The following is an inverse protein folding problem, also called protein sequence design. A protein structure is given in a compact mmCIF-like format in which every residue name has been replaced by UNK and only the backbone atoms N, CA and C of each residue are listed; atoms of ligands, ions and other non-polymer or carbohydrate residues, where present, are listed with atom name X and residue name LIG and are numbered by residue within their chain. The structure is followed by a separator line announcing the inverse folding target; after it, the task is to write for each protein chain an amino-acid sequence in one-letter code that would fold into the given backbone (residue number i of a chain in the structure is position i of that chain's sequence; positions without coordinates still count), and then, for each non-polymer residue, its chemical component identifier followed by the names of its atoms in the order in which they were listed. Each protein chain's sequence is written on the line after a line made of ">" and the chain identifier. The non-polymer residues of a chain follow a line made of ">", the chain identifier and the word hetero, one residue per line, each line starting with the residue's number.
data_IF_052355612742
#
_entry.id   IF_052355612742
#
_cell.length_a   1.000
_cell.length_b   1.000
_cell.length_c   1.000
_cell.angle_alpha   90.00
_cell.angle_beta   90.00
_cell.angle_gamma   90.00
#
_symmetry.space_group_name_H-M   'P 1'
#
loop_
_entity.id
_entity.type
_entity.pdbx_description
1 polymer ?
#
# COMPACT_ATOMS: atom_id res chain seq x y z
N UNK A 1 5.03 -12.08 3.28
CA UNK A 1 4.29 -11.26 3.68
C UNK A 1 4.90 -9.68 4.60
N UNK A 2 4.93 -8.91 3.61
CA UNK A 2 5.54 -7.23 4.49
C UNK A 2 4.76 -6.64 4.44
N UNK A 3 4.01 -6.22 5.09
CA UNK A 3 3.15 -4.78 5.61
C UNK A 3 3.57 -3.80 4.77
N UNK A 4 5.22 -3.37 5.35
CA UNK A 4 5.82 -2.59 4.91
C UNK A 4 5.72 -1.86 3.68
N UNK A 5 6.18 -3.36 2.81
CA UNK A 5 6.03 -3.48 1.16
C UNK A 5 4.82 -2.38 0.63
N UNK A 6 3.51 -3.33 0.65
CA UNK A 6 2.26 -3.15 0.80
C UNK A 6 1.96 -1.82 0.52
N UNK A 7 1.85 -1.21 2.17
CA UNK A 7 1.79 0.44 2.34
C UNK A 7 2.38 1.00 1.83
N UNK A 8 3.77 1.14 1.38
CA UNK A 8 4.79 1.93 0.80
C UNK A 8 4.33 1.47 -1.03
N UNK A 9 3.86 0.83 -1.07
CA UNK A 9 3.51 0.64 -2.71
C UNK A 9 2.32 1.81 -2.61
N UNK A 10 1.45 1.28 -1.68
CA UNK A 10 0.21 2.10 -1.99
C UNK A 10 0.37 3.87 -2.06
N UNK A 11 1.22 3.71 -0.70
CA UNK A 11 1.51 5.27 -0.39
C UNK A 11 2.39 5.52 -1.87
N UNK A 12 3.02 4.86 -2.73
CA UNK A 12 3.93 5.37 -3.73
C UNK A 12 2.48 5.55 -5.03
N UNK A 13 1.47 4.70 -4.93
CA UNK A 13 0.76 4.68 -6.35
C UNK A 13 0.01 6.26 -6.36
N UNK A 14 -0.60 6.43 -4.97
CA UNK A 14 -1.05 7.46 -4.42
C UNK A 14 -0.52 9.12 -5.02
N UNK A 15 1.07 9.35 -4.29
CA UNK A 15 1.87 9.92 -4.85
C UNK A 15 1.71 10.38 -6.58
N UNK A 16 1.80 9.24 -7.12
CA UNK A 16 2.13 9.59 -8.75
C UNK A 16 0.33 9.89 -9.59
N UNK A 17 -0.30 9.40 -8.77
CA UNK A 17 -1.83 10.00 -8.98
C UNK A 17 -1.88 11.67 -8.73
N UNK A 18 -1.84 11.79 -7.62
CA UNK A 18 -2.08 13.07 -7.01
C UNK A 18 -0.75 13.92 -7.90
N UNK A 19 0.42 13.81 -8.77
CA UNK A 19 0.78 14.37 -9.89
C UNK A 19 -0.23 14.94 -10.30
N UNK A 20 -1.27 14.48 -11.01
CA UNK A 20 -2.20 14.68 -11.79
C UNK A 20 -3.43 15.19 -11.40
N UNK A 21 -3.93 14.94 -10.13
CA UNK A 21 -5.38 14.87 -9.72
C UNK A 21 -5.19 16.50 -8.61
N UNK A 22 -5.50 17.49 -8.69
CA UNK A 22 -5.73 18.65 -7.98
C UNK A 22 -6.62 18.33 -6.93
N UNK A 23 -6.12 18.14 -5.32
CA UNK A 23 -6.75 18.44 -4.59
C UNK A 23 -6.41 19.12 -3.04
N UNK A 24 -6.69 19.86 -1.98
CA UNK A 24 -6.62 20.87 -1.63
C UNK A 24 -5.60 19.59 -0.65
N UNK A 25 -4.14 20.39 -0.05
CA UNK A 25 -3.26 19.50 0.54
C UNK A 25 -3.55 18.77 1.50
N UNK A 26 -4.32 19.16 2.52
CA UNK A 26 -4.72 18.26 3.74
C UNK A 26 -5.87 17.15 3.11
N UNK A 27 -6.74 17.35 2.20
CA UNK A 27 -7.16 15.99 1.39
C UNK A 27 -5.90 15.13 0.53
N UNK A 28 -5.38 15.56 -0.08
CA UNK A 28 -4.19 14.48 -0.77
C UNK A 28 -3.22 13.97 1.00
N UNK A 29 -2.82 14.64 1.35
CA UNK A 29 -2.17 13.83 2.71
C UNK A 29 -2.99 12.65 3.48
N UNK A 30 -4.46 12.99 3.78
CA UNK A 30 -5.56 11.88 4.18
C UNK A 30 -5.45 11.07 3.20
N UNK A 31 -5.51 11.66 1.53
CA UNK A 31 -5.61 10.14 0.86
C UNK A 31 -4.61 9.40 0.77
N UNK A 32 -3.62 10.14 0.75
CA UNK A 32 -2.15 9.12 0.30
C UNK A 32 -2.35 8.08 1.31
N UNK A 33 -2.07 8.89 2.61
CA UNK A 33 -1.68 7.45 3.77
C UNK A 33 -3.14 6.63 3.98
N UNK A 34 -4.34 6.67 3.13
CA UNK A 34 -5.32 5.62 3.12
C UNK A 34 -5.33 5.05 1.86
N UNK A 35 -4.56 4.97 0.82
CA UNK A 35 -3.89 4.28 -0.13
C UNK A 35 -2.96 3.21 0.44
N UNK A 36 -1.91 4.01 1.90
CA UNK A 36 -1.14 3.11 2.21
C UNK A 36 -1.82 1.65 2.51
N UNK A 37 -2.98 2.32 3.53
CA UNK A 37 -3.68 1.35 4.64
C UNK A 37 -4.55 0.51 3.35
N UNK A 38 -5.06 1.28 2.30
CA UNK A 38 -5.71 -0.24 1.42
C UNK A 38 -4.99 -0.75 0.88
N UNK A 39 -3.54 -0.78 0.91
CA UNK A 39 -2.71 -1.73 0.28
C UNK A 39 -2.67 -2.92 1.25
N UNK A 40 -3.12 -2.36 2.47
CA UNK A 40 -2.78 -3.51 3.57
C UNK A 40 -4.04 -4.34 4.31
N UNK A 41 -5.00 -3.86 3.94
CA UNK A 41 -6.40 -4.59 4.46
C UNK A 41 -6.54 -6.26 3.60
N UNK A 42 -5.93 -6.66 2.67
CA UNK A 42 -6.12 -8.20 2.65
C UNK A 42 -5.08 -8.86 3.98
N UNK A 43 -4.06 -8.05 4.31
CA UNK A 43 -3.12 -8.79 5.67
C UNK A 43 -3.77 -8.76 7.07
N UNK A 44 -4.73 -8.12 6.78
CA UNK A 44 -5.83 -7.88 8.19
C UNK A 44 -6.36 -9.71 8.87
N UNK A 45 -6.12 -10.12 7.89
CA UNK A 45 -6.26 -11.49 8.38
C UNK A 45 -5.20 -12.12 9.51
N UNK A 46 -3.96 -11.82 9.71
CA UNK A 46 -2.97 -11.71 10.10
C UNK A 46 -3.47 -11.12 11.65
N UNK A 47 -3.94 -9.93 11.87
CA UNK A 47 -4.22 -9.43 12.91
C UNK A 47 -5.61 -9.42 13.73
N UNK A 48 -6.39 -10.28 12.75
CA UNK A 48 -7.75 -11.12 13.05
C UNK A 48 -7.21 -12.35 14.01
N UNK A 49 -6.04 -13.26 13.44
CA UNK A 49 -5.47 -14.12 14.29
C UNK A 49 -4.59 -13.79 15.43
N UNK A 50 -4.34 -12.54 15.82
CA UNK A 50 -3.00 -12.35 16.59
C UNK A 50 -4.44 -12.06 17.72
N UNK A 51 -5.81 -11.80 17.34
CA UNK A 51 -7.23 -10.97 18.62
C UNK A 51 -7.67 -12.96 19.13
N UNK A 52 -7.30 -13.34 18.28
CA UNK A 52 -7.56 -14.93 18.56
C UNK A 52 -9.06 -15.11 18.08
N UNK A 53 -9.77 -14.18 16.80
CA UNK A 53 -10.97 -14.24 16.13
C UNK A 53 -10.67 -15.13 14.92
N UNK A 54 -10.33 -16.52 15.21
CA UNK A 54 -9.82 -17.72 14.30
C UNK A 54 -10.62 -17.90 12.80
N UNK A 55 -12.31 -17.45 13.18
CA UNK A 55 -12.97 -17.72 12.05
C UNK A 55 -13.38 -16.68 11.54
N UNK A 56 -13.25 -14.99 11.22
CA UNK A 56 -12.77 -14.28 10.57
C UNK A 56 -11.15 -14.43 9.91
N UNK A 57 -10.42 -15.01 11.20
CA UNK A 57 -9.05 -14.50 10.05
C UNK A 57 -8.71 -15.58 9.11
N UNK A 58 -9.60 -17.00 8.91
CA UNK A 58 -9.70 -18.01 8.29
C UNK A 58 -10.36 -17.66 6.72
N UNK A 59 -11.58 -17.10 7.08
CA UNK A 59 -12.65 -16.63 5.93
C UNK A 59 -11.69 -15.03 4.71
N UNK A 60 -11.27 -14.24 5.88
CA UNK A 60 -10.50 -13.46 5.22
C UNK A 60 -9.06 -14.09 4.34
N UNK A 61 -8.56 -14.79 4.91
CA UNK A 61 -7.35 -15.63 4.63
C UNK A 61 -7.63 -16.12 3.35
N UNK A 62 -9.13 -16.64 3.13
CA UNK A 62 -9.70 -17.40 2.02
C UNK A 62 -9.56 -16.42 1.15
N UNK A 63 -10.65 -14.74 0.98
CA UNK A 63 -10.44 -14.07 0.17
C UNK A 63 -8.85 -13.63 -0.22
N UNK A 64 -8.36 -13.34 0.74
CA UNK A 64 -6.78 -12.99 0.21
C UNK A 64 -5.88 -13.20 -0.35
N UNK A 65 -6.41 -14.71 -0.57
CA UNK A 65 -5.21 -16.14 -1.95
C UNK A 65 -6.28 -15.83 -3.39
N UNK A 66 -7.39 -15.05 -3.11
CA UNK A 66 -7.85 -14.44 -4.76
C UNK A 66 -7.08 -13.74 -5.39
N UNK A 67 -7.49 -13.37 -7.14
CA UNK A 67 -6.94 -12.58 -7.56
C UNK A 67 -7.80 -11.39 -7.51
N UNK A 68 -8.84 -11.09 -7.00
CA UNK A 68 -9.78 -10.17 -6.89
C UNK A 68 -8.93 -9.29 -5.79
N UNK A 69 -8.10 -9.66 -4.80
CA UNK A 69 -7.06 -8.81 -3.78
C UNK A 69 -5.98 -7.90 -5.05
N UNK A 70 -6.04 -8.19 -6.18
CA UNK A 70 -5.26 -6.99 -6.75
C UNK A 70 -5.99 -5.79 -6.90
N UNK A 71 -7.26 -5.79 -6.11
CA UNK A 71 -8.07 -4.12 -6.53
C UNK A 71 -6.87 -3.40 -5.68
N UNK A 72 -6.35 -4.13 -4.11
CA UNK A 72 -5.75 -3.37 -2.99
C UNK A 72 -4.32 -3.44 -3.30
N UNK A 73 -3.97 -2.68 -4.38
CA UNK A 73 -2.63 -2.37 -5.27
C UNK A 73 -1.92 -3.55 -5.51
N UNK A 74 -2.00 -4.35 -6.09
CA UNK A 74 -1.57 -5.48 -7.04
C UNK A 74 -1.13 -6.36 -6.14
N UNK A 75 -2.04 -6.51 -4.98
CA UNK A 75 -1.24 -7.32 -3.32
C UNK A 75 -1.24 -8.70 -3.38
N UNK A 76 -2.13 -9.31 -4.41
CA UNK A 76 -1.59 -10.99 -4.76
C UNK A 76 -0.73 -10.59 -6.20
N UNK A 77 -0.24 -10.27 -6.81
CA UNK A 77 0.55 -10.20 -7.82
C UNK A 77 1.98 -9.65 -6.98
N UNK A 78 2.10 -8.72 -5.24
CA UNK A 78 3.04 -8.52 -5.13
C UNK A 78 3.47 -9.88 -3.98
N UNK A 79 2.63 -10.06 -3.40
CA UNK A 79 2.85 -11.65 -2.79
C UNK A 79 3.58 -12.74 -3.78
N UNK A 80 3.23 -12.78 -4.87
CA UNK A 80 3.69 -13.96 -5.92
C UNK A 80 5.43 -13.66 -6.48
N UNK A 81 5.68 -12.72 -6.26
CA UNK A 81 7.09 -12.31 -6.63
C UNK A 81 7.43 -12.04 -5.23
N UNK A 82 7.56 -12.24 -4.18
CA UNK A 82 7.98 -12.58 -2.91
C UNK A 82 9.35 -13.55 -3.01
N UNK A 83 10.45 -13.22 -2.61
CA UNK A 83 11.11 -13.84 -2.43
C UNK A 83 11.85 -14.69 -1.21
N UNK A 84 10.77 -14.03 -0.20
CA UNK A 84 11.54 -14.54 1.06
C UNK A 84 12.90 -13.26 2.03
N UNK A 85 13.09 -12.38 1.28
CA UNK A 85 14.37 -12.08 1.79
C UNK A 85 13.54 -10.27 2.11
N UNK A 86 12.88 -10.46 3.12
CA UNK A 86 12.32 -9.41 4.34
C UNK A 86 13.03 -7.94 3.58
N UNK A 87 14.22 -8.12 4.63
CA UNK A 87 15.11 -6.84 4.25
C UNK A 87 15.25 -6.34 3.26
N UNK A 88 15.56 -6.90 2.23
CA UNK A 88 15.60 -6.24 0.78
C UNK A 88 14.84 -5.82 0.09
N UNK A 89 13.22 -6.10 0.29
CA UNK A 89 12.23 -6.10 -0.39
C UNK A 89 11.82 -5.16 -0.07
N UNK A 90 11.79 -4.93 1.54
CA UNK A 90 11.32 -3.84 2.59
C UNK A 90 12.37 -2.09 1.62
N UNK A 91 13.55 -2.25 1.92
CA UNK A 91 14.48 -1.54 1.47
C UNK A 91 14.40 -1.34 -0.25
N UNK A 92 14.09 -1.82 -0.81
CA UNK A 92 13.71 -1.85 -2.39
C UNK A 92 12.29 -1.06 -2.25
N UNK A 93 11.32 -1.28 -1.79
CA UNK A 93 9.65 -1.12 -1.62
C UNK A 93 10.08 0.79 -0.73
N UNK A 94 10.58 0.56 0.03
CA UNK A 94 11.19 2.19 0.79
C UNK A 94 11.78 2.91 -0.25
N UNK A 95 12.86 2.60 -1.56
CA UNK A 95 13.95 3.22 -2.20
C UNK A 95 12.78 3.79 -3.56
N UNK A 96 11.79 2.98 -3.86
CA UNK A 96 10.17 3.32 -4.66
C UNK A 96 9.58 4.62 -4.28
N UNK A 97 9.69 4.60 -3.08
CA UNK A 97 8.72 5.80 -2.57
C UNK A 97 9.19 6.71 -2.25
N UNK A 98 10.71 6.82 -2.12
CA UNK A 98 11.70 7.97 -1.81
C UNK A 98 11.47 8.75 -3.29
N UNK A 99 11.91 7.88 -4.29
CA UNK A 99 11.26 8.27 -5.91
C UNK A 99 10.56 8.59 -6.20
N UNK A 100 9.51 8.25 -5.57
CA UNK A 100 8.07 8.48 -5.65
C UNK A 100 7.86 9.93 -4.85
N UNK A 101 8.32 10.22 -3.71
CA UNK A 101 7.89 11.34 -2.49
C UNK A 101 8.79 12.54 -3.70
N UNK A 102 9.78 12.36 -4.41
CA UNK A 102 10.84 13.21 -4.49
C UNK A 102 10.20 13.91 -6.30
N UNK A 103 9.54 12.58 -7.00
CA UNK A 103 8.88 12.93 -8.19
C UNK A 103 7.57 14.05 -7.19
N UNK A 104 7.19 13.89 -6.67
CA UNK A 104 6.19 14.37 -6.22
C UNK A 104 6.34 15.85 -5.93
N UNK A 105 7.38 15.90 -4.65
CA UNK A 105 7.90 17.50 -4.27
C UNK A 105 7.85 17.89 -5.53
N UNK A 106 9.00 17.75 -6.90
CA UNK A 106 9.21 18.24 -7.78
C UNK A 106 7.98 18.68 -8.76
N UNK A 107 7.23 18.20 -9.12
CA UNK A 107 6.10 17.90 -10.13
C UNK A 107 4.93 18.09 -9.52
N UNK A 108 4.43 18.03 -8.22
CA UNK A 108 3.24 19.21 -7.34
C UNK A 108 3.26 20.54 -7.42
N UNK A 109 1.48 20.94 -7.93
CA UNK A 109 2.00 22.15 -8.30
C UNK A 109 1.41 22.98 -6.95
N UNK A 110 1.91 22.86 -5.55
CA UNK A 110 2.23 23.46 -4.16
C UNK A 110 1.48 24.56 -4.16
N UNK A 111 1.63 25.33 -5.15
CA UNK A 111 0.80 26.58 -5.03
C UNK A 111 -0.69 27.09 -5.75
N UNK A 112 -1.09 26.04 -6.31
CA UNK A 112 -2.51 25.96 -6.79
C UNK A 112 -3.81 26.53 -6.00
N UNK A 113 -3.70 25.73 -4.79
CA UNK A 113 -4.59 25.54 -4.05
C UNK A 113 -5.26 26.97 -3.33
#
# INVERSE_FOLDING_TARGET
>A
MQALVHFTVGISIALLIFTRVDLPTPQEFLLMFCSGFWGLVPDGHWLFREFGITGVASTWRAVHQTVYVNVFWFHHFIDSIETGRNNLEAGIALGILLVAVAGYHRYNDWTIS
#
